data_IF_670956894116
#
_entry.id   IF_670956894116
#
_cell.length_a   1.000
_cell.length_b   1.000
_cell.length_c   1.000
_cell.angle_alpha   90.00
_cell.angle_beta   90.00
_cell.angle_gamma   90.00
#
_symmetry.space_group_name_H-M   'P 1'
#
loop_
_entity.id
_entity.type
_entity.pdbx_description
1 polymer ?
#
# COMPACT_ATOMS: atom_id res chain seq x y z
N UNK A 1 -18.29 2.33 31.78
CA UNK A 1 -16.84 2.08 31.64
C UNK A 1 -16.66 2.69 30.42
N UNK A 2 -16.12 3.55 29.97
CA UNK A 2 -15.51 4.07 28.58
C UNK A 2 -14.27 2.90 28.46
N UNK A 3 -14.57 2.14 27.61
CA UNK A 3 -13.90 1.39 26.51
C UNK A 3 -12.14 2.62 26.10
N UNK A 4 -11.65 1.92 26.89
CA UNK A 4 -10.15 3.31 26.87
C UNK A 4 -9.32 2.66 25.32
N UNK A 5 -10.16 1.90 24.50
CA UNK A 5 -9.92 1.85 23.08
C UNK A 5 -8.73 2.73 22.10
N UNK A 6 -8.04 2.24 22.06
CA UNK A 6 -6.40 3.14 20.84
C UNK A 6 -6.65 3.01 19.50
N UNK A 7 -6.22 3.78 18.44
CA UNK A 7 -6.30 3.24 17.09
C UNK A 7 -5.14 3.45 17.09
N UNK A 8 -4.01 2.48 15.99
CA UNK A 8 -2.54 3.09 15.59
C UNK A 8 -3.01 3.19 14.26
N UNK A 9 -2.30 4.94 14.11
CA UNK A 9 -2.18 5.42 12.46
C UNK A 9 -0.38 4.94 12.04
N UNK A 10 -0.30 4.53 10.97
CA UNK A 10 1.08 3.66 10.48
C UNK A 10 1.08 4.67 9.27
N UNK A 11 2.15 5.54 8.80
CA UNK A 11 2.43 6.41 7.71
C UNK A 11 4.09 5.46 7.13
N UNK A 12 3.85 5.10 5.84
CA UNK A 12 4.90 4.53 5.21
C UNK A 12 5.44 5.68 4.10
N UNK A 13 6.20 6.52 4.98
CA UNK A 13 6.88 8.06 3.82
C UNK A 13 8.30 7.47 2.46
N UNK A 14 8.60 8.77 2.13
CA UNK A 14 9.30 8.60 1.83
C UNK A 14 11.19 8.42 1.93
N UNK A 15 10.61 8.32 3.10
CA UNK A 15 12.71 8.44 3.85
C UNK A 15 12.32 7.55 5.07
N UNK A 16 11.41 6.77 5.59
CA UNK A 16 10.95 6.24 6.68
C UNK A 16 9.51 5.92 7.23
N UNK A 17 9.26 5.78 8.38
CA UNK A 17 7.85 5.29 8.77
C UNK A 17 7.58 5.81 9.47
N UNK A 18 6.57 6.77 10.09
CA UNK A 18 6.15 6.94 11.16
C UNK A 18 4.63 6.26 11.48
N UNK A 19 4.62 6.26 12.90
CA UNK A 19 3.04 5.04 13.75
C UNK A 19 2.85 6.26 14.78
N UNK A 20 1.59 6.87 15.14
CA UNK A 20 1.09 7.46 15.81
C UNK A 20 -0.66 6.68 16.65
N UNK A 21 -0.24 6.74 17.89
CA UNK A 21 -1.74 5.93 18.85
C UNK A 21 -2.02 7.20 18.82
N UNK A 22 -3.61 7.02 19.03
CA UNK A 22 -4.87 8.10 19.35
C UNK A 22 -5.63 7.45 20.13
N UNK A 23 -5.69 8.08 20.85
CA UNK A 23 -7.07 7.27 21.71
C UNK A 23 -9.05 8.16 21.86
N UNK A 24 -9.73 7.42 22.51
CA UNK A 24 -11.04 7.90 21.72
C UNK A 24 -11.45 9.45 22.27
N UNK A 25 -10.79 10.13 22.87
CA UNK A 25 -10.82 11.68 22.87
C UNK A 25 -9.74 12.12 21.45
N UNK A 26 -9.23 11.40 20.48
CA UNK A 26 -8.47 12.21 19.54
C UNK A 26 -7.42 12.43 19.85
N UNK A 27 -6.65 12.28 21.10
CA UNK A 27 -5.65 12.92 21.04
C UNK A 27 -5.03 11.70 20.74
N UNK A 28 -3.46 12.27 20.31
CA UNK A 28 -2.55 11.57 19.82
C UNK A 28 -1.54 11.41 21.28
N UNK A 29 -1.23 10.52 21.53
CA UNK A 29 -0.48 9.88 23.22
C UNK A 29 0.97 9.24 22.82
N UNK A 30 0.76 9.08 21.64
CA UNK A 30 2.49 7.85 21.67
C UNK A 30 2.65 8.13 19.43
N UNK A 31 3.66 7.86 19.80
CA UNK A 31 4.52 8.59 18.09
C UNK A 31 6.01 8.24 18.67
N UNK A 32 5.96 7.19 17.40
CA UNK A 32 8.01 6.51 17.20
C UNK A 32 7.86 6.91 15.37
N UNK A 33 9.10 6.90 15.35
CA UNK A 33 9.37 7.17 13.60
C UNK A 33 11.06 6.66 13.59
N UNK A 34 11.05 5.76 12.36
CA UNK A 34 12.49 5.13 12.19
C UNK A 34 12.61 5.39 10.25
N UNK A 35 13.71 5.87 10.27
CA UNK A 35 14.26 5.84 8.95
C UNK A 35 14.35 4.42 7.86
N UNK A 36 14.18 4.75 6.52
CA UNK A 36 15.04 3.69 5.73
C UNK A 36 16.71 3.83 5.85
N UNK A 37 17.38 2.53 6.53
CA UNK A 37 18.48 1.89 6.19
C UNK A 37 19.02 2.47 4.56
N UNK A 38 18.31 1.81 3.67
CA UNK A 38 18.56 1.83 2.39
C UNK A 38 17.99 2.87 1.67
N UNK A 39 16.67 2.76 1.46
CA UNK A 39 15.71 3.47 0.99
C UNK A 39 14.36 2.86 0.41
N UNK A 40 13.53 3.87 -0.31
CA UNK A 40 12.25 3.83 -0.65
C UNK A 40 12.13 2.33 -1.46
N UNK A 41 12.78 1.95 -2.59
CA UNK A 41 12.92 1.41 -3.46
C UNK A 41 13.21 -0.34 -2.68
N UNK A 42 13.62 -0.68 -1.40
CA UNK A 42 13.81 -1.86 -0.71
C UNK A 42 12.65 -1.93 0.45
N UNK A 43 12.05 -3.00 -0.33
CA UNK A 43 10.54 -3.26 0.63
C UNK A 43 10.88 -3.90 2.13
N UNK A 44 12.35 -4.78 1.94
CA UNK A 44 12.77 -5.18 3.28
C UNK A 44 12.90 -4.27 4.42
N UNK A 45 12.82 -3.05 4.13
CA UNK A 45 13.69 -1.47 5.42
C UNK A 45 11.82 -1.30 5.74
N UNK A 46 11.28 -1.14 4.93
CA UNK A 46 9.78 -1.02 5.03
C UNK A 46 9.47 -2.25 6.34
N UNK A 47 9.02 -3.42 6.08
CA UNK A 47 8.77 -4.36 7.08
C UNK A 47 9.82 -4.56 8.35
N UNK A 48 10.69 -4.52 7.99
CA UNK A 48 11.92 -4.29 9.03
C UNK A 48 11.44 -2.98 10.02
N UNK A 49 11.71 -1.86 9.62
CA UNK A 49 11.33 -0.63 10.42
C UNK A 49 10.26 -0.83 11.02
N UNK A 50 8.96 -1.41 10.48
CA UNK A 50 7.44 -1.40 10.92
C UNK A 50 7.98 -2.75 12.33
N UNK A 51 8.00 -3.51 12.01
CA UNK A 51 8.44 -4.70 12.92
C UNK A 51 8.96 -3.71 14.32
N UNK A 52 9.91 -2.96 14.30
CA UNK A 52 10.89 -2.64 14.93
C UNK A 52 9.80 -1.57 15.73
N UNK A 53 9.40 -0.68 14.71
CA UNK A 53 8.44 0.34 15.42
C UNK A 53 7.18 0.00 16.45
N UNK A 54 6.64 -1.41 15.22
CA UNK A 54 5.65 -2.40 16.40
C UNK A 54 5.89 -2.46 17.59
N UNK A 55 6.94 -3.56 17.92
CA UNK A 55 7.90 -4.18 18.92
C UNK A 55 8.05 -2.91 20.38
N UNK A 56 8.14 -1.68 19.59
CA UNK A 56 8.80 -0.53 20.86
C UNK A 56 7.53 -0.19 21.06
N UNK A 57 6.33 -0.34 20.89
CA UNK A 57 4.73 0.53 21.63
C UNK A 57 4.93 -0.38 22.88
N UNK A 58 4.54 0.58 23.82
CA UNK A 58 4.61 -0.10 25.42
C UNK A 58 3.20 -1.04 25.33
N UNK A 59 3.92 -2.38 26.37
CA UNK A 59 2.51 -3.16 26.20
C UNK A 59 1.19 -2.81 26.68
N UNK A 60 1.30 -1.78 27.61
CA UNK A 60 0.02 -1.26 28.04
C UNK A 60 -0.92 -0.36 26.87
N UNK A 61 -0.09 0.33 26.11
CA UNK A 61 -1.27 0.75 24.69
C UNK A 61 -1.49 -0.79 23.79
N UNK A 62 -0.50 -1.44 23.35
CA UNK A 62 -0.51 -2.50 22.75
C UNK A 62 -1.93 -3.33 22.67
N UNK A 63 -1.71 -3.29 24.14
CA UNK A 63 -3.39 -4.45 25.20
C UNK A 63 -4.19 -3.76 24.79
N UNK A 64 -4.27 -2.60 24.30
CA UNK A 64 -6.42 -1.37 23.83
C UNK A 64 -5.90 -1.11 22.56
N UNK A 65 -5.26 -1.54 21.68
CA UNK A 65 -5.20 -1.23 20.20
C UNK A 65 -6.58 -2.44 19.78
N UNK A 66 -7.71 -1.67 18.98
CA UNK A 66 -8.33 -2.47 18.38
C UNK A 66 -8.90 -2.24 17.04
N UNK A 67 -7.79 -0.91 16.57
CA UNK A 67 -7.61 -1.07 14.81
C UNK A 67 -6.42 -0.34 14.31
N UNK A 68 -6.11 -0.68 13.26
CA UNK A 68 -5.06 0.30 12.63
C UNK A 68 -5.44 0.76 11.09
N UNK A 69 -4.72 1.74 10.60
CA UNK A 69 -4.99 2.29 9.58
C UNK A 69 -3.65 3.10 8.86
N UNK A 70 -3.56 2.20 7.90
CA UNK A 70 -1.78 2.52 7.02
C UNK A 70 -2.04 3.44 6.01
N UNK A 71 -1.35 4.39 5.49
CA UNK A 71 -1.02 5.25 4.82
C UNK A 71 0.55 5.08 4.03
N UNK A 72 0.53 5.79 2.75
CA UNK A 72 2.23 5.45 2.39
C UNK A 72 1.90 6.25 1.12
N UNK A 73 3.22 6.65 0.21
CA UNK A 73 3.47 7.29 -0.65
C UNK A 73 2.56 6.79 -2.17
N UNK A 74 1.45 7.37 -2.26
CA UNK A 74 1.22 7.10 -3.61
C UNK A 74 1.49 7.00 -4.63
N UNK A 75 1.45 5.68 -5.21
CA UNK A 75 2.34 5.44 -6.58
C UNK A 75 3.62 4.86 -6.50
N UNK A 76 4.10 4.65 -5.28
CA UNK A 76 5.55 3.59 -5.18
C UNK A 76 4.86 2.20 -4.83
N UNK A 77 5.13 1.66 -6.15
CA UNK A 77 4.90 0.28 -6.94
C UNK A 77 5.59 -0.48 -6.40
N UNK A 78 5.07 -1.88 -6.17
CA UNK A 78 5.72 -3.48 -6.37
C UNK A 78 5.56 -4.32 -6.58
N UNK A 79 5.92 -5.11 -7.54
CA UNK A 79 5.62 -6.73 -7.66
C UNK A 79 6.02 -7.54 -6.74
N UNK A 80 4.78 -8.29 -6.15
CA UNK A 80 4.83 -9.61 -5.90
C UNK A 80 4.16 -10.44 -6.45
N UNK A 81 4.50 -12.03 -5.42
CA UNK A 81 4.00 -13.35 -6.08
C UNK A 81 2.48 -13.60 -5.64
N UNK A 82 1.76 -14.78 -6.05
CA UNK A 82 0.16 -14.64 -5.17
C UNK A 82 0.24 -14.40 -3.78
N UNK A 83 1.55 -15.11 -3.34
CA UNK A 83 1.62 -15.29 -2.02
C UNK A 83 2.52 -13.82 -1.25
N UNK A 84 2.23 -12.60 -1.80
CA UNK A 84 2.47 -11.43 -1.55
C UNK A 84 4.29 -11.65 -1.13
N UNK A 85 4.92 -12.21 -1.37
CA UNK A 85 6.17 -12.29 -1.65
C UNK A 85 7.30 -11.37 -3.10
N UNK A 86 7.91 -9.85 -2.54
CA UNK A 86 8.28 -9.58 -3.46
C UNK A 86 9.51 -10.02 -4.33
N UNK A 87 8.84 -9.29 -5.56
CA UNK A 87 9.50 -9.98 -6.65
C UNK A 87 10.68 -8.76 -7.07
N UNK A 88 12.05 -8.45 -6.39
CA UNK A 88 12.76 -7.77 -7.07
C UNK A 88 12.60 -6.27 -6.08
N UNK A 89 13.20 -4.86 -6.73
CA UNK A 89 12.56 -3.90 -5.81
C UNK A 89 11.50 -3.19 -6.06
N UNK A 90 11.13 -2.47 -5.43
CA UNK A 90 9.79 -0.96 -5.20
C UNK A 90 10.80 -0.70 -6.28
N UNK A 91 9.24 0.09 -7.41
CA UNK A 91 9.59 1.39 -8.34
C UNK A 91 9.08 2.84 -7.42
N UNK A 92 10.11 3.70 -6.81
CA UNK A 92 9.04 4.52 -6.00
C UNK A 92 8.05 5.74 -6.87
N UNK A 93 7.21 6.30 -6.64
CA UNK A 93 6.19 7.49 -7.18
C UNK A 93 6.97 8.51 -7.99
N UNK A 94 8.11 8.67 -7.52
CA UNK A 94 9.06 9.71 -8.48
C UNK A 94 9.80 9.05 -9.88
N UNK A 95 9.51 7.57 -9.88
CA UNK A 95 10.57 7.34 -11.08
C UNK A 95 9.23 7.71 -12.43
N UNK A 96 9.89 8.29 -13.49
CA UNK A 96 9.04 8.93 -14.60
C UNK A 96 9.38 7.41 -15.40
N UNK A 97 8.55 7.02 -16.02
CA UNK A 97 8.06 6.10 -17.29
C UNK A 97 7.70 6.33 -18.91
N UNK A 98 8.73 7.50 -19.15
CA UNK A 98 8.54 7.80 -20.64
C UNK A 98 8.17 7.06 -21.50
N UNK A 99 9.26 5.63 -21.52
CA UNK A 99 9.18 4.79 -22.83
C UNK A 99 7.66 4.29 -22.99
N UNK A 100 6.73 4.35 -21.71
CA UNK A 100 5.32 3.78 -22.18
C UNK A 100 4.78 5.21 -22.21
N UNK A 101 4.65 6.11 -22.77
CA UNK A 101 3.81 7.25 -22.89
C UNK A 101 2.77 7.30 -24.06
N UNK A 102 2.90 6.05 -25.02
CA UNK A 102 2.31 5.91 -26.21
C UNK A 102 1.33 4.68 -25.67
N UNK A 103 1.41 3.42 -24.39
CA UNK A 103 0.69 2.72 -24.30
C UNK A 103 0.08 3.33 -23.58
N UNK A 104 0.25 4.06 -22.67
CA UNK A 104 -0.24 5.23 -21.28
C UNK A 104 -1.37 5.93 -21.78
N UNK A 105 -1.28 6.51 -23.44
CA UNK A 105 -2.33 7.70 -24.11
C UNK A 105 -3.41 6.55 -24.58
N UNK A 106 -3.05 5.50 -25.01
CA UNK A 106 -3.48 4.47 -26.02
C UNK A 106 -4.72 3.95 -24.55
N UNK A 107 -4.42 3.80 -23.30
CA UNK A 107 -5.15 3.23 -21.90
C UNK A 107 -6.34 4.29 -21.46
N UNK A 108 -5.95 5.43 -21.87
CA UNK A 108 -6.61 6.38 -21.41
C UNK A 108 -7.06 7.59 -22.29
N UNK A 109 -8.98 7.46 -22.50
CA UNK A 109 -9.42 8.44 -23.15
C UNK A 109 -9.16 9.96 -22.53
N UNK A 110 -9.14 9.86 -22.02
CA UNK A 110 -9.60 11.60 -20.85
C UNK A 110 -8.00 11.52 -19.77
N UNK A 111 -7.76 12.88 -19.81
CA UNK A 111 -6.45 13.36 -18.29
C UNK A 111 -7.41 12.72 -17.10
N UNK A 112 -6.43 11.72 -16.40
CA UNK A 112 -6.70 11.63 -14.90
C UNK A 112 -5.10 11.00 -14.33
N UNK A 113 -5.31 10.99 -13.37
CA UNK A 113 -4.05 10.64 -12.31
C UNK A 113 -3.46 9.42 -12.96
N UNK A 114 -3.69 8.71 -13.41
CA UNK A 114 -3.37 7.16 -14.41
C UNK A 114 -2.59 7.83 -15.32
N UNK A 115 -3.09 8.94 -16.25
CA UNK A 115 -2.93 9.28 -17.81
C UNK A 115 -1.17 9.88 -17.25
N UNK A 116 -0.50 9.96 -16.43
CA UNK A 116 0.81 10.59 -16.01
C UNK A 116 1.69 10.01 -16.13
N UNK A 117 2.78 9.82 -16.93
CA UNK A 117 4.40 8.97 -17.37
C UNK A 117 4.58 8.95 -15.70
N UNK A 118 4.71 9.62 -14.79
CA UNK A 118 4.75 9.78 -13.60
C UNK A 118 3.92 9.26 -12.79
N UNK A 119 2.34 8.65 -13.55
CA UNK A 119 1.81 7.66 -12.87
C UNK A 119 2.11 6.49 -12.54
N UNK A 120 1.29 5.61 -11.58
CA UNK A 120 1.47 4.11 -11.46
C UNK A 120 1.47 3.21 -12.38
N UNK A 121 0.57 3.26 -13.55
CA UNK A 121 1.03 2.43 -15.13
C UNK A 121 2.31 2.56 -15.30
N UNK A 122 2.72 3.78 -16.09
CA UNK A 122 3.78 3.64 -16.24
C UNK A 122 5.16 2.66 -15.75
N UNK A 123 4.87 2.43 -14.09
CA UNK A 123 5.95 1.85 -13.74
C UNK A 123 5.00 0.22 -13.62
N UNK A 124 3.74 -0.03 -13.62
CA UNK A 124 3.24 -1.30 -13.77
C UNK A 124 3.35 -1.61 -15.61
N UNK A 125 3.58 -1.10 -16.10
CA UNK A 125 4.37 -1.57 -17.69
C UNK A 125 5.69 -2.04 -17.21
N UNK A 126 6.35 -1.55 -16.32
CA UNK A 126 7.72 -1.98 -16.42
C UNK A 126 7.76 -3.23 -15.65
N UNK A 127 7.03 -3.17 -14.85
CA UNK A 127 6.94 -4.20 -13.87
C UNK A 127 6.76 -5.81 -14.81
N UNK A 128 5.90 -5.40 -15.28
CA UNK A 128 4.98 -6.62 -16.02
C UNK A 128 6.08 -6.80 -17.47
N UNK A 129 6.61 -5.47 -17.71
CA UNK A 129 7.91 -6.45 -18.73
C UNK A 129 8.97 -6.99 -18.24
N UNK A 130 9.19 -6.92 -16.97
CA UNK A 130 10.42 -7.37 -16.42
C UNK A 130 10.00 -9.05 -16.06
N UNK A 131 8.44 -9.12 -15.34
CA UNK A 131 7.86 -10.38 -14.88
C UNK A 131 7.35 -11.02 -15.14
N UNK A 132 6.46 -10.84 -16.35
CA UNK A 132 5.16 -11.06 -16.57
C UNK A 132 3.70 -10.61 -16.36
N UNK A 133 3.11 -11.68 -16.60
CA UNK A 133 1.53 -11.17 -15.88
C UNK A 133 0.95 -12.13 -15.14
N UNK A 134 1.80 -12.95 -14.33
CA UNK A 134 1.83 -14.11 -13.47
C UNK A 134 1.95 -13.38 -11.97
N UNK A 135 2.05 -12.07 -11.80
CA UNK A 135 2.42 -11.33 -10.67
C UNK A 135 1.11 -10.39 -9.90
N UNK A 136 1.23 -9.98 -8.63
CA UNK A 136 0.17 -9.02 -8.19
C UNK A 136 0.98 -7.74 -8.29
N UNK A 137 0.20 -6.93 -8.71
CA UNK A 137 0.65 -4.98 -8.46
C UNK A 137 0.38 -4.33 -7.55
N UNK A 138 1.06 -4.18 -6.57
CA UNK A 138 0.93 -3.22 -4.60
C UNK A 138 1.70 -2.07 -4.85
N UNK A 139 0.37 -0.81 -4.07
CA UNK A 139 1.08 0.07 -3.83
C UNK A 139 1.71 -0.50 -2.46
N UNK A 140 2.33 0.90 -1.70
CA UNK A 140 3.40 0.27 -0.47
C UNK A 140 2.21 0.30 0.38
N UNK A 141 1.16 1.25 0.60
CA UNK A 141 0.80 0.77 1.98
C UNK A 141 -0.48 -0.56 1.61
N UNK A 142 -0.84 -0.97 0.65
CA UNK A 142 -1.64 -2.26 0.12
C UNK A 142 -0.75 -3.35 0.16
N UNK A 143 0.23 -3.07 0.24
CA UNK A 143 1.19 -4.32 0.15
C UNK A 143 1.46 -4.59 2.05
N UNK A 144 1.61 -3.74 2.51
CA UNK A 144 1.83 -3.79 3.90
C UNK A 144 0.39 -4.27 4.85
N UNK A 145 -0.56 -3.93 4.44
CA UNK A 145 -2.06 -4.29 4.55
C UNK A 145 -2.34 -5.89 4.07
N UNK A 146 -1.52 -5.83 3.32
CA UNK A 146 -1.92 -7.36 2.57
C UNK A 146 -0.64 -8.44 3.57
N UNK A 147 0.30 -8.11 3.52
CA UNK A 147 1.62 -8.69 4.85
C UNK A 147 0.58 -8.66 6.42
N UNK A 148 0.01 -8.08 6.69
CA UNK A 148 -0.56 -7.83 8.21
C UNK A 148 -2.11 -8.78 7.95
N UNK A 149 -2.71 -8.86 7.19
CA UNK A 149 -3.98 -9.79 6.72
C UNK A 149 -3.72 -11.08 6.25
N UNK A 150 -2.62 -11.28 5.73
CA UNK A 150 -1.81 -12.69 5.13
C UNK A 150 -2.78 -12.74 3.79
N UNK A 151 -3.24 -11.56 3.44
CA UNK A 151 -4.15 -11.60 1.91
C UNK A 151 -4.02 -10.29 1.32
N UNK A 152 -3.06 -10.29 -0.15
CA UNK A 152 -2.83 -9.18 -0.70
C UNK A 152 -3.72 -8.91 -2.27
N UNK A 153 -5.44 -9.81 -1.92
CA UNK A 153 -6.12 -9.38 -2.72
C UNK A 153 -6.62 -8.28 -3.02
N UNK A 154 -6.21 -7.72 -1.96
CA UNK A 154 -7.78 -6.26 -1.70
C UNK A 154 -6.18 -4.76 -1.94
N UNK A 155 -6.95 -3.63 -2.20
CA UNK A 155 -6.25 -2.21 -2.36
C UNK A 155 -7.10 -1.45 -2.22
N UNK A 156 -6.47 -0.24 -1.42
CA UNK A 156 -6.98 0.67 -1.46
C UNK A 156 -7.12 1.75 -2.21
N UNK A 157 -8.77 2.55 -2.64
CA UNK A 157 -8.87 3.39 -3.41
C UNK A 157 -7.91 4.65 -3.77
N UNK A 158 -7.13 5.16 -3.03
CA UNK A 158 -7.06 6.55 -3.13
C UNK A 158 -5.59 6.19 -3.47
N UNK A 159 -4.94 4.46 -3.07
CA UNK A 159 -3.46 4.18 -3.62
C UNK A 159 -3.66 4.05 -4.49
N UNK A 160 -5.18 3.89 -5.28
CA UNK A 160 -5.51 3.07 -6.96
C UNK A 160 -5.43 4.47 -7.29
N UNK A 161 -5.55 5.61 -7.29
CA UNK A 161 -6.08 6.78 -8.09
C UNK A 161 -5.30 6.96 -9.38
N UNK A 162 -3.52 6.76 -9.11
CA UNK A 162 -2.60 6.63 -9.95
C UNK A 162 -2.48 5.79 -10.56
N UNK A 163 -3.41 4.51 -11.04
CA UNK A 163 -3.08 3.55 -11.10
C UNK A 163 -4.53 3.12 -12.19
N UNK A 164 -5.59 4.39 -12.21
CA UNK A 164 -6.72 4.81 -12.65
C UNK A 164 -8.08 4.50 -12.50
N UNK A 165 -7.98 4.08 -10.89
CA UNK A 165 -9.16 3.46 -10.56
C UNK A 165 -9.61 5.24 -10.28
N UNK A 166 -11.08 5.20 -10.93
CA UNK A 166 -11.83 6.24 -10.84
C UNK A 166 -12.99 5.74 -9.45
N UNK A 167 -12.46 6.39 -8.69
CA UNK A 167 -13.74 7.36 -7.13
C UNK A 167 -15.23 7.56 -7.17
N UNK A 168 -15.26 8.27 -8.47
CA UNK A 168 -16.70 8.67 -8.67
C UNK A 168 -17.32 7.69 -9.01
N UNK A 169 -17.36 6.52 -10.21
CA UNK A 169 -17.66 5.67 -10.31
C UNK A 169 -17.38 4.35 -9.91
N UNK A 170 -16.61 4.08 -9.11
CA UNK A 170 -16.32 3.15 -8.18
C UNK A 170 -15.70 1.76 -9.19
N UNK A 171 -15.28 2.15 -10.27
CA UNK A 171 -15.01 1.15 -10.98
C UNK A 171 -13.12 1.68 -11.75
N UNK A 172 -12.49 0.34 -12.40
CA UNK A 172 -11.45 0.31 -13.21
C UNK A 172 -12.25 0.84 -14.71
N UNK A 173 -11.51 1.92 -15.36
CA UNK A 173 -11.25 2.14 -16.92
C UNK A 173 -12.09 1.05 -18.16
N UNK A 174 -12.89 1.45 -18.65
CA UNK A 174 -13.88 0.29 -19.06
C UNK A 174 -12.85 -0.47 -20.10
N UNK A 175 -11.75 -0.07 -20.49
CA UNK A 175 -11.38 -0.35 -21.77
C UNK A 175 -9.86 -1.51 -20.60
N UNK A 176 -10.24 -1.41 -19.66
CA UNK A 176 -9.19 -2.33 -18.52
C UNK A 176 -9.25 -3.70 -18.24
N UNK A 177 -10.96 -3.68 -18.92
CA UNK A 177 -11.40 -5.10 -18.69
C UNK A 177 -10.68 -6.34 -20.47
N UNK A 178 -9.85 -5.69 -21.20
CA UNK A 178 -9.07 -6.04 -22.21
C UNK A 178 -7.59 -6.23 -21.99
N UNK A 179 -7.40 -5.90 -20.84
CA UNK A 179 -5.74 -6.05 -20.47
C UNK A 179 -5.48 -7.41 -19.85
N UNK A 180 -4.61 -7.70 -20.22
CA UNK A 180 -4.21 -9.14 -20.11
C UNK A 180 -3.40 -9.23 -18.61
N UNK A 181 -3.82 -8.31 -18.14
CA UNK A 181 -2.68 -7.98 -17.00
C UNK A 181 -3.64 -7.56 -15.78
N UNK A 182 -5.06 -7.59 -16.47
CA UNK A 182 -5.93 -6.76 -14.85
C UNK A 182 -5.87 -8.02 -13.89
N UNK A 183 -6.05 -9.05 -13.73
CA UNK A 183 -5.68 -9.82 -12.61
C UNK A 183 -4.50 -9.54 -11.39
N UNK A 184 -3.43 -8.74 -11.90
CA UNK A 184 -2.66 -8.28 -11.50
C UNK A 184 -3.14 -6.92 -10.38
N UNK A 185 -4.05 -6.54 -10.70
CA UNK A 185 -4.73 -5.27 -10.19
C UNK A 185 -4.89 -5.95 -8.84
N UNK A 186 -5.50 -4.86 -7.65
CA UNK A 186 -6.16 -5.59 -6.87
C UNK A 186 -7.71 -5.29 -6.74
N UNK A 187 -8.69 -6.04 -6.24
CA UNK A 187 -9.94 -5.56 -5.69
C UNK A 187 -9.89 -4.17 -5.12
N UNK A 188 -10.61 -3.53 -5.42
CA UNK A 188 -10.27 -2.32 -4.85
C UNK A 188 -11.59 -1.83 -3.33
N UNK A 189 -11.03 -1.44 -2.36
CA UNK A 189 -12.17 -1.32 -0.95
C UNK A 189 -11.91 0.01 -0.62
N UNK A 190 -12.80 0.75 -1.05
CA UNK A 190 -13.52 2.20 -0.63
C UNK A 190 -12.31 2.44 0.99
N UNK A 191 -11.83 3.91 0.78
CA UNK A 191 -11.52 4.32 1.71
C UNK A 191 -12.28 4.48 3.09
N UNK A 192 -11.58 4.45 4.41
CA UNK A 192 -11.70 4.37 5.20
C UNK A 192 -12.70 2.75 5.92
N UNK A 193 -12.92 1.92 4.44
CA UNK A 193 -13.88 0.49 5.35
C UNK A 193 -13.16 -0.44 5.58
N UNK A 194 -13.56 -1.60 6.46
CA UNK A 194 -12.48 -2.70 7.14
C UNK A 194 -11.80 -3.11 6.12
N UNK A 195 -10.92 -3.59 5.53
CA UNK A 195 -10.15 -4.65 4.76
C UNK A 195 -10.18 -5.84 5.21
N UNK A 196 -10.08 -6.03 6.91
CA UNK A 196 -9.97 -7.31 7.26
C UNK A 196 -9.69 -7.19 8.94
N UNK A 197 -9.57 -8.10 9.39
CA UNK A 197 -8.55 -8.68 10.45
C UNK A 197 -7.08 -8.58 10.43
N UNK A 198 -6.12 -8.39 11.46
CA UNK A 198 -5.00 -9.00 11.30
C UNK A 198 -4.75 -10.37 11.52
N UNK A 199 -4.10 -11.22 10.45
CA UNK A 199 -3.61 -12.78 10.76
C UNK A 199 -3.28 -12.69 12.42
N UNK A 200 -3.65 -14.33 12.60
CA UNK A 200 -3.23 -14.24 14.15
C UNK A 200 -1.98 -14.63 14.23
N UNK A 201 -1.17 -15.29 13.07
CA UNK A 201 0.22 -15.70 12.66
C UNK A 201 0.87 -14.27 13.03
N UNK A 202 0.31 -13.18 12.59
CA UNK A 202 1.27 -11.82 12.28
C UNK A 202 1.03 -11.18 13.49
N UNK A 203 -0.39 -11.07 14.31
CA UNK A 203 -0.68 -10.55 15.40
C UNK A 203 0.69 -10.78 16.88
N UNK A 204 0.70 -12.51 16.70
CA UNK A 204 1.69 -12.82 17.27
C UNK A 204 3.00 -12.67 17.12
N UNK A 205 3.74 -12.49 15.63
CA UNK A 205 4.82 -12.10 15.67
C UNK A 205 5.30 -10.53 15.66
N UNK A 206 4.06 -9.45 16.22
CA UNK A 206 4.54 -8.33 16.19
C UNK A 206 3.91 -8.15 17.95
N UNK A 207 3.86 -9.13 18.64
CA UNK A 207 3.88 -8.89 20.20
C UNK A 207 5.35 -9.02 20.73
#
# INVERSE_FOLDING_TARGET
MLNNFLVLGIDLGTSGIKIAIINTKRKIIYTSSLQYPTGLEIWEDWIDCFKHLIKGIPKDYKDKLVSCSIAGTSGTLLACKSNGEPIGKALPYFISCPEYSQEISNLFYKECAGSSISGSIGRAFRLLNLYGNEILLRHQADWLSGWLLNNWEHGEEGNNIRMGWDISNGSWPENFQYLKWLNCLPKIIPSGQIMGNICIKKANELR
#
